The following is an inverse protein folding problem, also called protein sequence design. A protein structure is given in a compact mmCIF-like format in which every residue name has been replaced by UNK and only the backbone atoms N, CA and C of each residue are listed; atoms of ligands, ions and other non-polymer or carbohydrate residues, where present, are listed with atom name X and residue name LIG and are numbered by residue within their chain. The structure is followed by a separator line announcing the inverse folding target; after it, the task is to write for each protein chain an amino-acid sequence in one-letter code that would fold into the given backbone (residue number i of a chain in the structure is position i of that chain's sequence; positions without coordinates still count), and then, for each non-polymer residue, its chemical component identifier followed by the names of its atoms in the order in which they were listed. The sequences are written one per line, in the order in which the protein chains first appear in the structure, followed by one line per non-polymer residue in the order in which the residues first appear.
data_IF_641809291374
#
_entry.id   IF_641809291374
#
_cell.length_a   1.000
_cell.length_b   1.000
_cell.length_c   1.000
_cell.angle_alpha   90.00
_cell.angle_beta   90.00
_cell.angle_gamma   90.00
#
_symmetry.space_group_name_H-M   'P 1'
#
loop_
_entity.id
_entity.type
_entity.pdbx_description
1 polymer ?
#
# COMPACT_ATOMS: atom_id res chain seq x y z
N UNK A 1 33.25 -2.07 -24.38
CA UNK A 1 32.15 -1.09 -25.78
C UNK A 1 30.97 -1.28 -24.35
N UNK A 2 30.24 -0.41 -23.93
CA UNK A 2 28.80 -0.24 -23.21
C UNK A 2 28.55 0.52 -23.97
N UNK A 3 27.23 -0.64 -24.37
CA UNK A 3 25.91 -0.34 -25.36
C UNK A 3 25.13 0.87 -24.59
N UNK A 4 25.35 2.21 -25.04
CA UNK A 4 23.89 3.14 -24.27
C UNK A 4 22.76 2.63 -24.98
N UNK A 5 21.96 2.17 -23.76
CA UNK A 5 19.92 1.65 -24.21
C UNK A 5 19.66 3.24 -24.09
N UNK A 6 19.50 3.40 -25.69
CA UNK A 6 18.50 4.49 -25.77
C UNK A 6 17.49 4.41 -24.77
N UNK A 7 17.27 5.71 -23.98
CA UNK A 7 16.28 5.74 -23.16
C UNK A 7 14.45 5.90 -24.28
N UNK A 8 13.54 4.81 -24.19
CA UNK A 8 12.67 5.27 -24.90
C UNK A 8 11.99 6.92 -23.97
N UNK A 9 11.72 7.43 -24.97
CA UNK A 9 11.27 8.65 -24.95
C UNK A 9 9.26 8.55 -24.76
N UNK A 10 8.95 8.17 -23.68
CA UNK A 10 7.59 7.98 -23.59
C UNK A 10 6.13 9.68 -23.94
N UNK A 11 5.47 9.38 -24.80
CA UNK A 11 5.14 10.25 -25.37
C UNK A 11 4.01 10.72 -24.02
N UNK A 12 3.81 12.27 -24.04
CA UNK A 12 2.97 12.70 -22.91
C UNK A 12 1.64 12.66 -23.20
N UNK A 13 1.47 12.13 -24.16
CA UNK A 13 -0.33 11.61 -24.45
C UNK A 13 -0.29 9.68 -24.02
N UNK A 14 0.64 9.39 -23.14
CA UNK A 14 0.61 7.77 -23.20
C UNK A 14 1.26 7.67 -21.44
N UNK A 15 1.39 8.76 -20.59
CA UNK A 15 2.00 8.76 -19.46
C UNK A 15 0.78 9.32 -18.63
N UNK A 16 -0.03 8.26 -17.92
CA UNK A 16 -1.41 8.94 -17.05
C UNK A 16 -1.22 9.65 -15.96
N UNK A 17 0.13 9.64 -15.63
CA UNK A 17 0.88 10.65 -14.52
C UNK A 17 0.40 12.14 -14.49
N UNK A 18 0.13 12.84 -16.55
CA UNK A 18 -0.15 13.76 -16.54
C UNK A 18 -1.58 14.41 -16.13
N UNK A 19 -2.40 13.57 -16.16
CA UNK A 19 -4.26 13.70 -15.74
C UNK A 19 -4.29 13.14 -14.42
N UNK A 20 -3.17 12.50 -13.54
CA UNK A 20 -3.52 11.95 -12.33
C UNK A 20 -3.12 12.90 -11.26
N UNK A 21 -4.38 12.90 -10.11
CA UNK A 21 -3.56 13.94 -8.69
C UNK A 21 -2.77 13.96 -8.01
N UNK A 22 -2.16 13.21 -8.41
CA UNK A 22 -0.58 12.36 -7.94
C UNK A 22 -0.77 11.66 -6.46
N UNK A 23 -2.45 10.64 -6.50
CA UNK A 23 -2.51 9.77 -5.61
C UNK A 23 -1.35 9.12 -5.04
N UNK A 24 -0.37 8.50 -5.67
CA UNK A 24 1.03 8.14 -5.22
C UNK A 24 2.26 8.69 -4.89
N UNK A 25 1.72 10.09 -4.47
CA UNK A 25 2.76 11.13 -4.15
C UNK A 25 1.97 11.28 -2.55
N UNK A 26 1.09 11.38 -2.39
CA UNK A 26 0.50 11.33 -1.23
C UNK A 26 0.44 10.80 0.00
N UNK A 27 1.37 9.56 0.28
CA UNK A 27 0.84 8.77 0.91
C UNK A 27 2.39 8.31 0.97
N UNK A 28 3.31 7.62 2.37
CA UNK A 28 4.05 6.77 2.28
C UNK A 28 3.70 5.12 2.60
N UNK A 29 3.90 4.04 2.35
CA UNK A 29 3.35 2.37 2.85
C UNK A 29 5.01 1.63 2.47
N UNK A 30 4.79 1.28 3.98
CA UNK A 30 6.00 0.55 4.19
C UNK A 30 5.79 -0.96 4.86
N UNK A 31 6.38 -1.95 4.46
CA UNK A 31 5.56 -3.67 4.59
C UNK A 31 5.71 -3.88 6.01
N UNK A 32 4.66 -4.72 6.76
CA UNK A 32 4.77 -4.71 7.64
C UNK A 32 4.74 -6.26 8.07
N UNK A 33 5.19 -7.40 9.03
CA UNK A 33 4.46 -8.63 9.37
C UNK A 33 3.54 -9.13 9.19
N UNK A 34 3.02 -9.89 8.74
CA UNK A 34 1.57 -10.70 8.37
C UNK A 34 0.88 -10.63 9.98
N UNK A 35 -0.22 -10.19 10.51
CA UNK A 35 -0.71 -10.22 11.59
C UNK A 35 -1.38 -11.99 12.05
N UNK A 36 -0.44 -12.57 13.38
CA UNK A 36 -1.10 -14.19 13.41
C UNK A 36 -1.68 -14.40 14.94
N UNK A 37 -1.59 -13.43 15.77
CA UNK A 37 -1.87 -13.69 17.05
C UNK A 37 -2.27 -12.07 17.48
N UNK A 38 -3.47 -11.96 19.04
CA UNK A 38 -3.98 -11.59 19.18
C UNK A 38 -3.40 -9.88 19.31
N UNK A 39 -1.76 -10.52 19.77
CA UNK A 39 -1.34 -9.41 20.63
C UNK A 39 -0.67 -7.89 19.12
N UNK A 40 -0.62 -9.16 17.86
CA UNK A 40 0.14 -8.62 16.64
C UNK A 40 -1.18 -7.59 16.09
N UNK A 41 -2.54 -7.75 16.59
CA UNK A 41 -4.00 -6.91 16.36
C UNK A 41 -3.85 -5.81 16.45
N UNK A 42 -3.43 -5.83 18.11
CA UNK A 42 -3.71 -4.88 19.07
C UNK A 42 -2.44 -3.49 18.56
N UNK A 43 -0.82 -4.39 18.12
CA UNK A 43 -0.20 -3.20 17.42
C UNK A 43 -1.18 -2.60 16.69
N UNK A 44 -1.72 -3.38 15.62
CA UNK A 44 -2.69 -2.82 14.30
C UNK A 44 -3.36 -2.13 14.86
N UNK A 45 -4.09 -1.70 15.89
CA UNK A 45 -5.43 -1.40 16.45
C UNK A 45 -4.32 -0.07 17.01
N UNK A 46 -3.19 -0.22 17.45
CA UNK A 46 -2.12 1.51 17.84
C UNK A 46 -1.79 2.09 16.96
N UNK A 47 -1.21 1.47 15.54
CA UNK A 47 -0.88 2.25 14.68
C UNK A 47 -2.57 3.17 14.19
N UNK A 48 -3.72 2.56 13.55
CA UNK A 48 -4.79 2.83 13.22
C UNK A 48 -5.05 3.78 14.54
N UNK A 49 -4.56 3.92 15.85
CA UNK A 49 -5.25 5.08 16.64
C UNK A 49 -4.59 6.38 16.08
N UNK A 50 -3.48 6.62 15.28
CA UNK A 50 -2.97 7.87 15.11
C UNK A 50 -3.76 8.40 13.48
N UNK A 51 -3.95 9.76 13.48
CA UNK A 51 -3.88 10.56 12.72
C UNK A 51 -3.21 10.11 11.21
N UNK A 52 -3.94 9.57 10.02
CA UNK A 52 -3.60 9.83 8.46
C UNK A 52 -2.36 8.35 8.84
N UNK A 53 -3.45 7.47 9.10
CA UNK A 53 -2.71 6.09 9.21
C UNK A 53 -3.81 4.93 8.60
N UNK A 54 -3.06 3.85 7.84
CA UNK A 54 -4.28 3.28 7.62
C UNK A 54 -3.16 1.90 7.13
N UNK A 55 -3.92 0.87 7.78
CA UNK A 55 -3.56 -0.47 7.08
C UNK A 55 -3.94 -0.92 5.51
N UNK A 56 -3.32 -1.85 4.87
CA UNK A 56 -3.91 -2.36 4.01
C UNK A 56 -3.02 -3.66 3.46
N UNK A 57 -3.88 -4.75 3.04
CA UNK A 57 -3.21 -6.04 2.25
C UNK A 57 -3.15 -5.61 0.79
N UNK A 58 -1.86 -6.18 0.31
CA UNK A 58 -2.55 -6.00 -1.40
C UNK A 58 -1.27 -7.32 -1.62
N UNK A 59 -1.67 -8.38 -2.47
CA UNK A 59 -1.09 -9.98 -2.53
C UNK A 59 -0.64 -10.44 -1.75
N UNK A 60 -1.25 -10.49 -0.77
CA UNK A 60 -1.27 -11.46 0.72
C UNK A 60 -0.23 -10.42 1.54
N UNK A 61 0.75 -9.59 0.42
CA UNK A 61 1.62 -8.90 1.52
C UNK A 61 0.78 -7.46 2.39
N UNK A 62 1.06 -7.59 3.39
CA UNK A 62 0.35 -6.43 4.94
C UNK A 62 1.79 -5.05 4.74
N UNK A 63 0.67 -3.96 5.18
CA UNK A 63 1.59 -2.97 4.41
C UNK A 63 0.75 -1.72 5.60
N UNK A 64 1.86 -0.90 6.34
CA UNK A 64 1.04 0.24 6.76
C UNK A 64 1.76 1.67 5.87
N UNK A 65 0.54 2.32 5.77
CA UNK A 65 0.28 3.59 5.11
C UNK A 65 0.40 4.70 6.36
N UNK A 66 1.16 6.10 5.41
CA UNK A 66 1.23 7.41 5.94
C UNK A 66 0.37 8.18 5.05
N UNK A 67 -0.73 8.71 5.19
CA UNK A 67 -1.35 9.99 4.29
C UNK A 67 -0.23 11.21 4.64
N UNK A 68 0.87 11.20 3.78
CA UNK A 68 2.27 12.32 4.26
C UNK A 68 2.43 12.88 3.00
N UNK A 69 1.55 13.68 2.06
CA UNK A 69 2.19 14.41 0.63
C UNK A 69 3.32 14.46 0.22
N UNK A 70 4.07 14.61 -0.43
CA UNK A 70 5.62 14.63 -0.55
C UNK A 70 5.81 15.89 -0.95
N UNK A 71 6.90 16.44 0.13
CA UNK A 71 7.55 17.88 -0.02
C UNK A 71 7.68 18.58 -1.39
N UNK A 72 7.85 17.99 -2.50
CA UNK A 72 8.61 18.34 -3.33
C UNK A 72 7.00 18.25 -5.19
N UNK A 73 5.77 18.18 -4.22
CA UNK A 73 4.36 17.91 -5.12
C UNK A 73 3.83 18.90 -5.22
N UNK A 74 3.90 19.96 -6.25
CA UNK A 74 3.51 21.30 -6.61
C UNK A 74 1.99 20.79 -6.37
N UNK A 75 1.52 22.23 -6.51
CA UNK A 75 0.35 22.64 -7.15
C UNK A 75 -0.40 21.68 -7.95
N UNK A 76 -0.05 21.39 -8.99
CA UNK A 76 -0.36 20.90 -10.11
C UNK A 76 -0.25 19.44 -10.52
N UNK A 77 0.35 18.71 -8.95
CA UNK A 77 0.44 17.92 -8.98
C UNK A 77 1.92 17.06 -9.59
N UNK A 78 2.60 18.22 -10.02
CA UNK A 78 3.87 17.56 -10.29
C UNK A 78 4.75 17.46 -9.30
N UNK A 79 5.98 16.57 -9.73
CA UNK A 79 7.06 16.66 -9.29
C UNK A 79 8.37 17.47 -9.40
N UNK A 80 8.62 18.09 -8.77
CA UNK A 80 9.70 19.15 -8.82
C UNK A 80 10.87 18.54 -9.12
N UNK A 81 11.21 17.16 -8.42
CA UNK A 81 12.55 16.95 -8.13
C UNK A 81 12.37 15.29 -9.51
N UNK A 82 11.53 15.38 -10.62
CA UNK A 82 11.27 14.67 -11.45
C UNK A 82 12.64 14.28 -11.90
N UNK A 83 13.28 14.50 -12.06
CA UNK A 83 14.96 14.11 -13.01
C UNK A 83 15.59 13.51 -11.72
N UNK A 84 15.70 13.93 -10.29
CA UNK A 84 16.89 13.59 -9.42
C UNK A 84 15.93 12.73 -8.50
N UNK A 85 14.64 12.37 -8.82
CA UNK A 85 13.59 11.59 -7.80
C UNK A 85 14.75 10.41 -7.25
N UNK A 86 14.29 10.12 -6.04
CA UNK A 86 14.99 8.60 -5.67
C UNK A 86 14.49 7.51 -6.37
N UNK A 87 15.25 6.67 -6.34
CA UNK A 87 15.38 4.98 -6.38
C UNK A 87 14.32 4.43 -6.60
N UNK A 88 13.40 4.30 -5.48
CA UNK A 88 11.51 3.71 -5.18
C UNK A 88 10.74 4.48 -6.40
N UNK A 89 10.98 5.70 -6.30
CA UNK A 89 10.29 6.54 -6.98
C UNK A 89 10.47 6.55 -8.61
N UNK A 90 11.82 5.56 -9.29
CA UNK A 90 11.95 5.45 -10.68
C UNK A 90 11.62 4.31 -10.82
N UNK A 91 11.32 3.26 -9.64
CA UNK A 91 10.81 1.55 -9.67
C UNK A 91 9.69 1.50 -10.00
N UNK A 92 8.73 2.35 -9.37
CA UNK A 92 7.20 2.68 -9.50
C UNK A 92 7.10 2.77 -10.99
N UNK A 93 5.99 1.52 -11.20
CA UNK A 93 5.15 1.26 -12.66
C UNK A 93 3.99 1.88 -12.99
N UNK A 94 3.61 2.41 -13.90
CA UNK A 94 2.27 2.91 -13.83
C UNK A 94 1.18 1.65 -14.09
N UNK A 95 1.22 0.38 -14.40
CA UNK A 95 0.57 -0.85 -14.49
C UNK A 95 -0.51 -0.88 -13.34
N UNK A 96 0.58 -0.74 -12.67
CA UNK A 96 0.19 -1.16 -11.16
C UNK A 96 -0.21 0.22 -10.43
N UNK A 97 -0.78 1.25 -11.02
CA UNK A 97 -1.36 2.42 -10.39
C UNK A 97 -2.59 2.54 -9.81
N UNK A 98 -2.74 3.01 -8.62
CA UNK A 98 -4.07 3.21 -7.73
C UNK A 98 -4.97 3.97 -8.52
N UNK A 99 -4.41 4.68 -9.40
CA UNK A 99 -5.24 6.03 -10.60
C UNK A 99 -5.58 5.27 -11.64
N UNK A 100 -5.24 4.09 -12.09
CA UNK A 100 -5.32 3.42 -13.63
C UNK A 100 -5.90 1.95 -13.32
N UNK A 101 -6.28 1.68 -12.32
CA UNK A 101 -7.51 0.36 -12.21
C UNK A 101 -8.99 1.17 -11.50
N UNK A 102 -9.78 0.15 -12.24
CA UNK A 102 -11.23 0.48 -12.16
C UNK A 102 -11.59 -0.48 -11.12
N UNK A 103 -10.83 -1.05 -10.40
CA UNK A 103 -11.01 -2.05 -9.34
C UNK A 103 -10.18 -1.47 -7.97
N UNK A 104 -10.72 -1.75 -6.88
CA UNK A 104 -10.19 -1.32 -5.18
C UNK A 104 -8.64 -2.33 -5.32
N UNK A 105 -7.66 -1.36 -5.50
CA UNK A 105 -6.33 -2.01 -5.46
C UNK A 105 -6.15 -2.85 -4.19
N UNK A 106 -7.13 -2.42 -3.41
CA UNK A 106 -6.20 -3.55 -2.18
C UNK A 106 -7.18 -4.80 -1.93
N UNK A 107 -6.75 -5.87 -1.15
CA UNK A 107 -7.56 -7.10 -1.06
C UNK A 107 -8.08 -6.75 0.23
N UNK A 108 -7.62 -6.08 1.17
CA UNK A 108 -8.10 -5.51 2.06
C UNK A 108 -7.15 -4.21 2.94
N UNK A 109 -8.45 -3.68 3.60
CA UNK A 109 -8.05 -1.64 3.84
C UNK A 109 -8.84 -1.44 4.96
N UNK A 110 -7.97 -1.17 6.12
CA UNK A 110 -8.39 -0.81 7.24
C UNK A 110 -7.50 0.55 7.21
N UNK A 111 -8.26 1.86 7.69
CA UNK A 111 -8.38 3.19 7.98
C UNK A 111 -8.98 3.61 9.39
N UNK A 112 -9.72 2.53 10.73
CA UNK A 112 -10.45 3.11 11.68
C UNK A 112 -9.77 1.43 12.23
N UNK A 113 -9.97 1.65 13.69
CA UNK A 113 -9.72 0.89 14.48
C UNK A 113 -10.98 -0.43 14.97
N UNK A 114 -12.22 0.18 14.56
CA UNK A 114 -13.67 -0.70 14.42
C UNK A 114 -13.49 -1.48 13.35
N UNK A 115 -12.58 -1.65 12.29
CA UNK A 115 -12.18 -2.39 11.13
C UNK A 115 -11.10 -2.83 11.42
N UNK A 116 -10.25 -3.13 12.40
CA UNK A 116 -9.09 -4.17 12.68
C UNK A 116 -9.74 -5.15 13.29
N UNK A 117 -10.41 -4.70 14.27
CA UNK A 117 -10.92 -4.88 15.53
C UNK A 117 -12.28 -6.12 15.10
N UNK A 118 -12.97 -5.89 14.21
CA UNK A 118 -13.95 -6.62 13.40
C UNK A 118 -13.58 -7.62 12.76
N UNK A 119 -12.23 -7.46 12.16
CA UNK A 119 -11.21 -8.44 11.27
C UNK A 119 -10.53 -9.48 12.07
N UNK A 120 -9.92 -8.84 13.25
CA UNK A 120 -9.33 -9.65 14.34
C UNK A 120 -9.87 -10.63 14.58
N UNK A 121 -11.12 -10.24 15.16
CA UNK A 121 -12.43 -11.19 15.98
C UNK A 121 -12.46 -12.41 14.98
N UNK A 122 -12.82 -12.12 13.26
CA UNK A 122 -13.53 -12.89 12.69
C UNK A 122 -12.42 -14.31 12.29
N UNK A 123 -10.56 -13.75 12.29
CA UNK A 123 -9.36 -14.23 12.07
C UNK A 123 -8.75 -15.11 13.00
N UNK A 124 -8.96 -14.75 14.44
CA UNK A 124 -8.88 -15.36 15.02
C UNK A 124 -10.16 -16.47 15.50
N UNK A 125 -11.22 -16.06 15.46
CA UNK A 125 -11.83 -17.54 15.75
C UNK A 125 -12.39 -18.31 14.72
N UNK A 126 -12.04 -17.66 13.17
CA UNK A 126 -11.49 -18.86 12.05
C UNK A 126 -10.58 -20.04 12.50
N UNK A 127 -8.86 -19.31 12.90
CA UNK A 127 -8.12 -20.32 13.19
C UNK A 127 -8.14 -20.45 14.01
N UNK A 128 -8.73 -20.64 15.32
CA UNK A 128 -9.31 -21.27 16.47
C UNK A 128 -9.85 -22.75 16.05
N UNK A 129 -11.14 -22.34 14.88
CA UNK A 129 -11.69 -23.36 14.54
C UNK A 129 -11.20 -24.64 13.98
N UNK A 130 -10.00 -23.76 12.96
CA UNK A 130 -8.96 -24.67 11.83
C UNK A 130 -8.79 -25.41 13.04
N UNK A 131 -7.45 -25.04 13.89
CA UNK A 131 -6.81 -25.49 15.08
C UNK A 131 -7.69 -26.86 15.61
N UNK A 132 -8.44 -26.35 16.18
CA UNK A 132 -9.43 -27.85 17.21
C UNK A 132 -9.87 -28.90 15.64
N UNK A 133 -10.15 -28.52 14.83
CA UNK A 133 -10.65 -29.92 13.86
C UNK A 133 -9.23 -30.58 13.45
N UNK A 134 -8.12 -29.93 13.78
CA UNK A 134 -6.93 -30.72 13.11
C UNK A 134 -6.21 -31.43 14.55
N UNK A 135 -6.62 -30.98 15.48
CA UNK A 135 -6.14 -31.42 16.77
C UNK A 135 -7.62 -33.03 17.02
N UNK A 136 -8.51 -32.44 16.50
CA UNK A 136 -9.48 -33.88 16.53
C UNK A 136 -9.30 -34.89 15.30
N UNK A 137 -8.18 -34.64 14.53
CA UNK A 137 -7.66 -35.46 13.14
C UNK A 137 -6.49 -36.31 13.62
N UNK A 138 -5.88 -35.72 14.20
CA UNK A 138 -4.50 -36.55 14.53
C UNK A 138 -4.85 -37.67 15.75
#
# INVERSE_FOLDING_TARGET
MTTKRKKATVSEKENPCFKCKAQCCGHVAVPIDKPTAAGDFDDLRWYLAHKNVCVFVEDNDWYICFTTPCRFLSKNYRCEIYETRPAICRKYKTETCEGTSTEDPYDLKFDTIEQIEAYAKEYLNKRKARQKKGTLKA
#
